data_IF_471823091211
#
_entry.id   IF_471823091211
#
_cell.length_a   1.000
_cell.length_b   1.000
_cell.length_c   1.000
_cell.angle_alpha   90.00
_cell.angle_beta   90.00
_cell.angle_gamma   90.00
#
_symmetry.space_group_name_H-M   'P 1'
#
loop_
_entity.id
_entity.type
_entity.pdbx_description
1 polymer ?
#
# COMPACT_ATOMS: atom_id res chain seq x y z
N UNK A 1 -31.40 -12.65 -6.66
CA UNK A 1 -31.75 -11.09 -6.11
C UNK A 1 -30.30 -10.64 -7.29
N UNK A 2 -31.18 -9.94 -8.48
CA UNK A 2 -30.31 -9.15 -9.07
C UNK A 2 -29.74 -7.98 -8.24
N UNK A 3 -28.07 -8.08 -8.01
CA UNK A 3 -27.54 -7.07 -7.27
C UNK A 3 -27.47 -5.89 -8.35
N UNK A 4 -28.56 -4.99 -8.31
CA UNK A 4 -28.96 -3.53 -9.30
C UNK A 4 -27.99 -2.55 -8.65
N UNK A 5 -26.91 -3.09 -8.97
CA UNK A 5 -25.30 -1.97 -7.99
C UNK A 5 -25.74 -0.74 -9.12
N UNK A 6 -26.09 -1.02 -10.13
CA UNK A 6 -26.56 0.26 -11.60
C UNK A 6 -26.73 1.74 -11.00
N UNK A 7 -27.52 2.01 -9.74
CA UNK A 7 -28.10 3.32 -9.05
C UNK A 7 -27.32 3.82 -8.85
N UNK A 8 -25.99 3.28 -8.96
CA UNK A 8 -25.01 4.42 -8.04
C UNK A 8 -23.91 4.57 -9.04
N UNK A 9 -23.87 5.29 -10.00
CA UNK A 9 -23.03 5.87 -11.12
C UNK A 9 -22.47 7.19 -10.11
N UNK A 10 -21.09 7.18 -10.47
CA UNK A 10 -20.47 8.20 -9.93
C UNK A 10 -20.65 8.57 -8.45
N UNK A 11 -20.08 9.73 -8.11
CA UNK A 11 -20.02 10.29 -6.68
C UNK A 11 -20.88 11.09 -6.29
N UNK A 12 -21.87 11.46 -5.37
CA UNK A 12 -22.67 12.61 -5.14
C UNK A 12 -21.59 14.19 -4.88
N UNK A 13 -20.54 13.44 -4.19
CA UNK A 13 -19.84 14.74 -3.66
C UNK A 13 -18.79 15.42 -5.10
N UNK A 14 -19.17 14.90 -6.22
CA UNK A 14 -18.19 15.04 -7.13
C UNK A 14 -19.13 16.56 -7.69
N UNK A 15 -20.60 16.32 -7.37
CA UNK A 15 -21.64 17.41 -7.31
C UNK A 15 -21.36 18.89 -6.49
N UNK A 16 -20.40 18.65 -5.50
CA UNK A 16 -19.96 19.68 -4.10
C UNK A 16 -18.76 19.92 -4.39
N UNK A 17 -18.02 21.09 -5.13
CA UNK A 17 -16.41 20.84 -5.05
C UNK A 17 -15.99 21.55 -4.16
N UNK A 18 -16.94 22.54 -3.94
CA UNK A 18 -16.66 23.45 -2.67
C UNK A 18 -16.57 22.92 -1.40
N UNK A 19 -17.54 21.43 -0.83
CA UNK A 19 -17.70 20.80 0.10
C UNK A 19 -16.30 20.28 0.40
N UNK A 20 -15.88 19.75 -1.02
CA UNK A 20 -14.95 18.91 -1.32
C UNK A 20 -13.36 19.92 -1.32
N UNK A 21 -13.49 21.12 -1.37
CA UNK A 21 -11.94 21.78 -1.15
C UNK A 21 -11.49 21.88 -0.24
N UNK A 22 -12.19 21.30 0.96
CA UNK A 22 -11.34 21.63 2.20
C UNK A 22 -10.20 20.76 2.23
N UNK A 23 -9.21 20.20 1.06
CA UNK A 23 -7.85 19.73 1.36
C UNK A 23 -7.74 18.33 2.07
N UNK A 24 -8.78 17.68 2.73
CA UNK A 24 -8.28 16.73 4.03
C UNK A 24 -8.06 15.51 2.83
N UNK A 25 -8.01 15.40 2.13
CA UNK A 25 -8.17 14.05 0.98
C UNK A 25 -6.87 14.61 0.47
N UNK A 26 -6.23 15.33 0.55
CA UNK A 26 -4.56 15.75 -0.02
C UNK A 26 -3.75 14.95 0.61
N UNK A 27 -3.26 13.82 -0.64
CA UNK A 27 -2.33 13.12 -0.34
C UNK A 27 -0.82 13.27 -1.45
N UNK A 28 -0.31 13.75 -1.10
CA UNK A 28 1.33 13.85 -2.25
C UNK A 28 2.51 12.70 -1.78
N UNK A 29 2.65 12.27 -0.79
CA UNK A 29 3.97 11.69 -0.01
C UNK A 29 3.61 10.10 0.25
N UNK A 30 4.13 9.11 -0.05
CA UNK A 30 3.97 7.63 0.76
C UNK A 30 5.10 7.17 0.91
N UNK A 31 4.99 6.82 2.26
CA UNK A 31 6.22 6.08 3.05
C UNK A 31 6.07 4.63 2.75
N UNK A 32 7.08 4.07 2.42
CA UNK A 32 6.32 2.51 2.42
C UNK A 32 7.84 1.88 2.91
N UNK A 33 7.19 0.65 3.38
CA UNK A 33 8.25 -0.69 4.04
C UNK A 33 8.28 -1.96 3.62
N UNK A 34 8.85 -2.71 3.46
CA UNK A 34 8.66 -4.01 3.20
C UNK A 34 9.59 -4.73 4.29
N UNK A 35 8.68 -5.71 5.11
CA UNK A 35 9.63 -6.32 6.49
C UNK A 35 9.36 -8.18 5.91
N UNK A 36 10.19 -8.90 6.53
CA UNK A 36 10.20 -10.31 6.74
C UNK A 36 9.27 -10.52 7.67
N UNK A 37 8.60 -11.89 8.22
CA UNK A 37 7.76 -12.07 9.27
C UNK A 37 9.25 -12.10 10.74
N UNK A 38 8.66 -12.08 11.51
CA UNK A 38 9.32 -11.83 12.52
C UNK A 38 10.24 -13.40 13.23
N UNK A 39 11.53 -13.18 13.33
CA UNK A 39 12.36 -14.27 12.95
C UNK A 39 12.17 -15.15 14.38
N UNK A 40 10.83 -15.05 15.28
CA UNK A 40 10.92 -15.91 16.68
C UNK A 40 9.44 -16.24 16.59
N UNK A 41 8.98 -16.26 15.10
CA UNK A 41 7.53 -16.37 14.98
C UNK A 41 6.38 -15.49 15.65
N UNK A 42 6.85 -14.49 15.97
CA UNK A 42 5.62 -13.27 16.74
C UNK A 42 4.98 -12.19 15.67
N UNK A 43 4.54 -12.59 14.68
CA UNK A 43 3.94 -12.02 13.82
C UNK A 43 2.28 -11.23 14.30
N UNK A 44 1.93 -12.40 15.08
CA UNK A 44 0.30 -11.65 15.78
C UNK A 44 0.79 -11.12 16.11
N UNK A 45 1.76 -11.12 17.41
CA UNK A 45 2.15 -10.19 18.22
C UNK A 45 2.69 -8.48 17.59
N UNK A 46 3.02 -9.03 16.75
CA UNK A 46 3.60 -7.36 16.09
C UNK A 46 2.56 -6.60 15.71
N UNK A 47 1.27 -7.41 14.82
CA UNK A 47 0.59 -6.62 14.26
C UNK A 47 -0.42 -6.50 15.60
N UNK A 48 -0.81 -6.93 16.29
CA UNK A 48 -1.10 -6.54 17.59
C UNK A 48 -0.99 -4.91 17.94
N UNK A 49 0.20 -5.05 18.12
CA UNK A 49 0.97 -4.20 18.61
C UNK A 49 1.06 -2.80 17.66
N UNK A 50 1.28 -3.37 16.76
CA UNK A 50 1.60 -2.30 14.96
C UNK A 50 0.23 -1.27 15.62
N UNK A 51 -0.81 -2.33 15.12
CA UNK A 51 -2.03 -1.63 15.15
C UNK A 51 -2.90 -1.08 16.57
N UNK A 52 -2.86 -1.41 17.41
CA UNK A 52 -3.36 -0.93 18.86
C UNK A 52 -1.95 -0.13 19.51
N UNK A 53 -0.96 0.49 19.49
CA UNK A 53 -0.36 1.36 19.90
C UNK A 53 0.34 2.32 18.62
N UNK A 54 1.66 1.47 18.06
CA UNK A 54 2.36 2.56 17.28
C UNK A 54 2.16 3.11 16.25
N UNK A 55 0.97 2.30 15.45
CA UNK A 55 0.11 3.11 13.94
C UNK A 55 -0.80 4.40 14.64
N UNK A 56 -1.14 4.41 16.13
CA UNK A 56 -2.39 5.22 16.04
C UNK A 56 -1.80 6.32 16.82
N UNK A 57 -0.29 6.41 17.51
CA UNK A 57 0.70 7.48 17.68
C UNK A 57 0.80 8.30 16.68
N UNK A 58 1.26 7.43 15.85
CA UNK A 58 1.64 8.47 14.34
C UNK A 58 0.43 9.16 13.34
N UNK A 59 -0.62 8.44 14.04
CA UNK A 59 -1.90 9.58 13.65
C UNK A 59 -1.94 10.66 14.24
N UNK A 60 -1.21 11.00 15.41
CA UNK A 60 -1.16 12.35 15.85
C UNK A 60 -0.27 13.16 15.13
N UNK A 61 0.05 12.96 13.93
CA UNK A 61 0.99 13.94 13.01
C UNK A 61 -0.02 14.22 12.20
N UNK A 62 -0.43 15.51 12.48
CA UNK A 62 -1.26 16.56 11.27
C UNK A 62 -1.37 16.18 10.01
N UNK A 63 -0.08 16.01 9.21
CA UNK A 63 0.00 15.48 7.53
C UNK A 63 -0.19 14.54 7.26
N UNK A 64 -0.09 13.34 8.24
CA UNK A 64 -0.59 11.71 8.56
C UNK A 64 -2.13 11.75 7.69
N UNK A 65 -2.44 11.10 6.57
CA UNK A 65 -4.02 11.04 6.21
C UNK A 65 -4.19 9.81 6.48
N UNK A 66 -3.37 8.70 6.21
CA UNK A 66 -4.09 7.01 6.29
C UNK A 66 -2.60 6.37 6.57
N UNK A 67 -2.80 5.30 6.61
CA UNK A 67 -1.70 3.85 6.80
C UNK A 67 -2.30 2.57 6.93
N UNK A 68 -1.67 2.06 6.25
CA UNK A 68 -1.87 0.44 6.16
C UNK A 68 -0.78 -0.62 6.48
N UNK A 69 -1.57 -1.69 7.46
CA UNK A 69 -0.39 -2.53 7.50
C UNK A 69 -0.90 -3.88 6.78
N UNK A 70 -0.57 -4.98 6.12
CA UNK A 70 -0.96 -5.59 5.24
C UNK A 70 0.09 -7.31 5.39
N UNK A 71 -0.19 -8.07 5.19
CA UNK A 71 0.49 -9.84 4.78
C UNK A 71 0.31 -10.09 3.78
N UNK A 72 1.70 -10.84 3.50
CA UNK A 72 1.90 -11.47 2.57
C UNK A 72 1.48 -13.19 3.19
N UNK A 73 0.21 -14.16 2.71
CA UNK A 73 0.36 -15.01 3.35
C UNK A 73 0.98 -16.62 2.59
N UNK A 74 0.99 -17.66 3.22
CA UNK A 74 1.74 -18.80 1.71
C UNK A 74 0.96 -18.20 0.28
N UNK A 75 -0.60 -17.87 0.20
CA UNK A 75 -0.93 -18.17 -0.68
C UNK A 75 -0.90 -17.05 -1.40
N UNK A 76 -0.75 -15.67 -1.03
CA UNK A 76 -0.41 -14.60 -1.87
C UNK A 76 0.77 -14.89 -2.35
N UNK A 77 2.44 -15.42 -1.73
CA UNK A 77 3.47 -15.56 -1.76
C UNK A 77 3.67 -16.23 -2.93
N UNK A 78 2.49 -17.67 -2.89
CA UNK A 78 2.78 -18.32 -4.14
C UNK A 78 2.08 -17.62 -5.46
N UNK A 79 0.96 -16.28 -5.19
CA UNK A 79 0.29 -15.86 -6.12
C UNK A 79 1.01 -14.88 -6.59
N UNK A 80 2.59 -14.58 -6.50
CA UNK A 80 3.27 -13.50 -6.78
C UNK A 80 3.38 -13.46 -8.43
N UNK A 81 3.36 -12.55 -9.40
CA UNK A 81 3.96 -12.63 -10.57
C UNK A 81 5.14 -12.45 -11.03
N UNK A 82 5.70 -11.12 -10.08
CA UNK A 82 7.63 -11.25 -10.03
C UNK A 82 7.73 -11.05 -8.55
N UNK A 83 8.65 -11.52 -8.40
CA UNK A 83 9.80 -11.34 -7.13
C UNK A 83 11.27 -11.92 -7.74
N UNK A 84 12.25 -10.26 -7.63
CA UNK A 84 13.69 -10.44 -7.39
C UNK A 84 14.19 -11.20 -6.09
N UNK A 85 15.35 -11.90 -6.08
CA UNK A 85 15.85 -12.41 -4.48
C UNK A 85 15.79 -11.56 -3.71
N UNK A 86 15.96 -9.99 -3.65
CA UNK A 86 15.91 -9.45 -2.30
C UNK A 86 14.41 -9.58 -2.15
N UNK A 87 13.41 -9.70 -2.80
CA UNK A 87 11.72 -8.92 -2.13
C UNK A 87 11.30 -10.35 -2.20
N UNK A 88 11.49 -11.59 -2.46
CA UNK A 88 11.54 -12.96 -2.08
C UNK A 88 10.93 -13.35 -0.21
N UNK A 89 11.61 -12.41 0.51
CA UNK A 89 10.87 -12.29 1.65
C UNK A 89 10.65 -11.04 2.39
N UNK A 90 9.65 -10.30 1.22
CA UNK A 90 8.87 -9.79 1.80
C UNK A 90 7.53 -10.22 2.43
N UNK A 91 7.25 -10.26 3.69
CA UNK A 91 5.96 -10.90 4.35
C UNK A 91 5.37 -9.93 4.88
N UNK A 92 5.49 -8.30 5.28
CA UNK A 92 4.91 -7.29 5.73
C UNK A 92 4.67 -6.67 4.78
N UNK A 93 4.13 -5.67 4.28
CA UNK A 93 3.78 -4.06 3.61
C UNK A 93 3.16 -3.26 4.65
N UNK A 94 4.22 -2.10 4.76
CA UNK A 94 3.61 -0.91 5.48
C UNK A 94 3.52 0.16 5.17
N UNK A 95 2.72 0.96 4.77
CA UNK A 95 2.46 2.36 4.36
C UNK A 95 1.78 3.55 4.91
N UNK A 96 2.21 4.75 4.88
CA UNK A 96 2.05 5.90 5.63
C UNK A 96 1.46 6.90 4.54
N UNK A 97 0.59 7.83 3.64
CA UNK A 97 0.42 8.13 3.18
C UNK A 97 0.11 9.94 3.95
N UNK A 98 0.65 11.12 3.91
CA UNK A 98 1.12 12.04 4.10
C UNK A 98 0.67 13.34 2.96
N UNK A 99 0.29 14.36 3.19
CA UNK A 99 -0.37 16.03 2.97
C UNK A 99 1.15 15.86 1.82
N UNK A 100 1.94 15.86 2.41
CA UNK A 100 4.05 16.56 1.88
C UNK A 100 4.82 15.85 2.55
N UNK A 101 5.74 16.11 1.45
CA UNK A 101 7.31 15.69 1.77
C UNK A 101 7.46 16.26 3.15
N UNK A 102 7.23 17.25 3.89
CA UNK A 102 7.41 17.67 5.37
C UNK A 102 7.66 16.99 6.46
N UNK A 103 6.31 16.33 6.11
CA UNK A 103 6.06 15.49 7.14
C UNK A 103 6.94 13.79 7.73
N UNK A 104 8.30 14.16 6.84
CA UNK A 104 9.06 13.03 7.06
C UNK A 104 10.13 13.20 8.38
N UNK A 105 10.30 14.24 8.26
CA UNK A 105 11.16 14.48 9.22
C UNK A 105 10.78 14.44 10.91
N UNK A 106 9.18 14.79 11.21
CA UNK A 106 8.50 14.66 12.28
C UNK A 106 8.02 13.40 12.78
N UNK A 107 7.87 12.56 11.42
CA UNK A 107 7.58 11.09 11.16
C UNK A 107 8.71 10.16 12.02
N UNK A 108 9.67 10.51 11.40
CA UNK A 108 11.18 9.79 12.12
C UNK A 108 10.90 10.46 13.39
N UNK A 109 11.86 11.45 13.53
CA UNK A 109 11.30 12.27 15.37
C UNK A 109 10.35 11.23 16.20
N UNK A 110 9.40 11.16 15.76
CA UNK A 110 7.96 10.46 16.67
C UNK A 110 8.88 9.29 16.86
N UNK A 111 8.61 8.49 15.52
CA UNK A 111 9.20 7.36 16.07
C UNK A 111 10.69 7.00 16.62
N UNK A 112 11.82 7.56 16.63
CA UNK A 112 12.31 7.44 17.54
C UNK A 112 12.37 7.63 19.20
N UNK A 113 11.42 8.93 19.28
CA UNK A 113 10.82 9.01 20.40
C UNK A 113 9.90 8.08 21.16
N UNK A 114 9.42 7.48 20.44
CA UNK A 114 8.32 6.65 20.92
C UNK A 114 9.54 5.06 21.19
N UNK A 115 10.84 5.10 20.59
CA UNK A 115 11.69 3.88 20.56
C UNK A 115 12.11 4.30 22.10
N UNK A 116 12.60 5.61 21.89
CA UNK A 116 13.22 5.71 23.42
C UNK A 116 12.74 5.69 24.63
N UNK A 117 11.40 6.13 24.59
CA UNK A 117 10.48 5.36 25.13
C UNK A 117 10.07 4.26 25.97
N UNK A 118 10.92 3.07 25.28
CA UNK A 118 10.31 1.62 25.55
C UNK A 118 8.90 1.19 24.42
N UNK A 119 8.81 2.20 23.67
CA UNK A 119 7.38 1.52 22.90
C UNK A 119 7.53 1.16 21.79
N UNK A 120 8.65 0.88 21.68
CA UNK A 120 8.78 -0.54 20.64
C UNK A 120 9.39 -1.76 20.75
N UNK A 121 8.30 -2.67 21.11
CA UNK A 121 9.14 -4.28 21.58
C UNK A 121 9.54 -5.39 20.97
N UNK A 122 8.68 -4.88 19.40
CA UNK A 122 9.00 -5.83 18.17
C UNK A 122 9.29 -4.87 17.16
N UNK A 123 10.17 -5.54 16.40
CA UNK A 123 10.89 -5.00 15.06
C UNK A 123 10.92 -6.42 13.80
N UNK A 124 10.73 -5.92 13.06
CA UNK A 124 10.74 -6.91 12.00
C UNK A 124 11.68 -6.89 10.57
N UNK A 125 12.89 -7.65 10.02
CA UNK A 125 14.01 -7.41 9.56
C UNK A 125 13.43 -6.52 8.50
N UNK A 126 13.71 -5.52 8.06
CA UNK A 126 13.54 -5.01 6.92
C UNK A 126 14.30 -5.73 5.60
N UNK A 127 13.68 -5.59 4.86
CA UNK A 127 13.78 -5.88 3.14
C UNK A 127 14.13 -4.31 2.62
N UNK A 128 13.05 -3.43 2.02
CA UNK A 128 13.26 -2.28 1.70
C UNK A 128 12.31 -1.16 2.50
N UNK A 129 12.73 -0.13 1.98
CA UNK A 129 11.61 1.23 2.53
C UNK A 129 12.25 2.34 1.73
N UNK A 130 11.12 3.22 1.27
CA UNK A 130 11.32 4.71 0.35
C UNK A 130 9.93 5.75 0.83
N UNK A 131 10.63 6.66 0.40
CA UNK A 131 9.45 7.45 0.16
C UNK A 131 9.53 8.02 -1.45
N UNK A 132 8.00 8.31 -1.71
CA UNK A 132 7.43 7.96 -3.12
C UNK A 132 6.13 9.25 -3.09
N UNK A 133 6.36 9.80 -4.16
CA UNK A 133 5.71 11.18 -4.80
C UNK A 133 4.69 9.85 -5.38
N UNK A 134 3.08 11.08 -4.78
CA UNK A 134 1.85 10.14 -5.82
C UNK A 134 2.03 11.19 -7.36
N UNK A 135 2.42 10.32 -8.01
CA UNK A 135 1.82 10.88 -9.43
C UNK A 135 0.79 10.40 -10.72
N UNK A 136 -0.18 9.41 -9.51
CA UNK A 136 -1.38 9.37 -10.08
C UNK A 136 -2.31 8.35 -9.16
N UNK A 137 -3.56 8.45 -9.30
CA UNK A 137 -4.84 7.79 -9.22
C UNK A 137 -6.02 7.68 -9.52
N UNK A 138 -6.64 6.64 -9.51
CA UNK A 138 -7.79 6.40 -10.56
C UNK A 138 -8.60 5.25 -9.51
N UNK A 139 -10.23 5.26 -9.44
CA UNK A 139 -10.71 4.36 -9.57
C UNK A 139 -11.24 3.33 -10.55
N UNK A 140 -11.38 2.31 -10.48
CA UNK A 140 -12.17 1.46 -12.00
C UNK A 140 -13.58 1.96 -11.55
N UNK A 141 -14.33 1.70 -13.17
CA UNK A 141 -15.73 2.19 -13.35
C UNK A 141 -16.60 2.23 -12.45
N UNK A 142 -16.45 0.59 -11.84
CA UNK A 142 -17.65 0.08 -10.98
C UNK A 142 -17.78 0.59 -9.50
N UNK A 143 -16.11 1.02 -8.87
CA UNK A 143 -16.52 1.69 -8.02
C UNK A 143 -17.26 3.07 -7.50
N UNK A 144 -17.62 2.94 -6.44
CA UNK A 144 -18.70 4.43 -5.98
C UNK A 144 -17.93 5.68 -5.60
N UNK A 145 -17.08 5.21 -5.36
CA UNK A 145 -16.35 6.70 -4.47
C UNK A 145 -15.17 6.97 -5.13
N UNK A 146 -14.59 8.22 -5.06
CA UNK A 146 -13.53 8.81 -5.95
C UNK A 146 -12.29 8.21 -5.45
N UNK A 147 -11.46 8.33 -6.46
CA UNK A 147 -10.06 7.56 -6.27
C UNK A 147 -9.06 7.82 -5.36
N UNK A 148 -9.56 9.40 -4.83
CA UNK A 148 -9.10 10.14 -3.84
C UNK A 148 -9.11 9.21 -2.34
N UNK A 149 -10.12 9.13 -2.00
CA UNK A 149 -10.27 8.28 -1.13
C UNK A 149 -10.80 6.75 -1.17
N UNK A 150 -9.82 5.74 -1.89
CA UNK A 150 -9.32 4.97 -1.80
C UNK A 150 -8.80 4.49 -0.64
N UNK A 151 -7.84 5.00 0.00
CA UNK A 151 -7.01 4.80 1.20
C UNK A 151 -8.12 4.85 2.18
N UNK A 152 -9.03 5.02 2.37
CA UNK A 152 -10.42 4.69 3.19
C UNK A 152 -11.15 3.74 3.10
N UNK A 153 -11.35 3.32 1.73
CA UNK A 153 -12.04 2.38 1.17
C UNK A 153 -12.13 0.65 1.74
N UNK A 154 -12.85 -0.34 2.36
CA UNK A 154 -12.34 -1.22 3.06
C UNK A 154 -12.06 -2.26 2.29
N UNK A 155 -11.00 -2.22 1.41
CA UNK A 155 -10.40 -3.30 0.53
C UNK A 155 -10.00 -4.48 1.19
N UNK A 156 -10.44 -5.90 0.70
CA UNK A 156 -9.57 -6.78 1.22
C UNK A 156 -8.09 -7.61 1.14
N UNK A 157 -7.49 -6.47 0.43
CA UNK A 157 -6.21 -6.54 0.45
C UNK A 157 -5.93 -5.52 -0.31
N UNK A 158 -4.29 -5.65 -1.29
CA UNK A 158 -3.35 -4.56 -2.28
C UNK A 158 -2.72 -5.63 -2.63
N UNK A 159 -2.75 -5.24 -4.20
CA UNK A 159 -1.72 -5.68 -5.03
C UNK A 159 -0.93 -4.64 -5.23
N UNK A 160 0.11 -5.02 -4.41
CA UNK A 160 1.46 -3.95 -4.53
C UNK A 160 2.67 -4.36 -5.60
N UNK A 161 3.39 -3.18 -6.45
CA UNK A 161 4.48 -3.64 -7.11
C UNK A 161 5.52 -2.58 -6.50
N UNK A 162 6.36 -3.09 -7.43
CA UNK A 162 7.71 -1.93 -7.16
C UNK A 162 8.51 -2.11 -8.61
N UNK A 163 8.44 -1.31 -9.47
CA UNK A 163 8.99 -1.57 -10.51
C UNK A 163 10.30 -0.13 -10.97
N UNK A 164 10.96 -0.91 -11.53
CA UNK A 164 11.94 0.55 -12.36
C UNK A 164 11.52 0.42 -13.53
N UNK A 165 11.82 2.12 -14.31
CA UNK A 165 10.76 2.90 -15.20
C UNK A 165 9.95 2.87 -15.58
N UNK A 166 8.19 2.34 -14.33
CA UNK A 166 7.25 2.83 -14.08
C UNK A 166 6.37 3.62 -15.14
N UNK A 167 5.50 3.10 -14.92
CA UNK A 167 4.32 3.85 -15.73
C UNK A 167 2.71 3.39 -15.07
N UNK A 168 1.92 4.43 -15.54
CA UNK A 168 0.41 4.34 -14.84
C UNK A 168 0.09 2.80 -15.25
N UNK A 169 -1.04 2.74 -14.17
CA UNK A 169 -1.43 1.33 -13.64
C UNK A 169 -3.43 1.46 -13.94
N UNK A 170 -3.16 2.44 -15.03
CA UNK A 170 -5.16 2.28 -14.93
C UNK A 170 -5.75 1.38 -15.74
N UNK A 171 -4.88 0.97 -17.09
CA UNK A 171 -5.33 -0.14 -17.90
C UNK A 171 -5.48 -1.76 -17.08
N UNK A 172 -5.13 -1.95 -15.62
CA UNK A 172 -5.15 -2.93 -14.99
C UNK A 172 -6.68 -2.61 -13.73
N UNK A 173 -7.26 -1.48 -13.89
CA UNK A 173 -8.82 -1.18 -13.19
C UNK A 173 -9.73 -1.70 -13.50
N UNK A 174 -9.52 -2.38 -15.22
CA UNK A 174 -10.75 -3.62 -15.59
C UNK A 174 -10.87 -4.52 -15.26
N UNK A 175 -9.62 -5.14 -14.57
CA UNK A 175 -9.51 -6.65 -13.92
C UNK A 175 -10.30 -6.97 -12.82
N UNK A 176 -11.33 -8.16 -12.81
CA UNK A 176 -12.06 -8.53 -11.70
C UNK A 176 -11.62 -8.78 -10.57
N UNK A 177 -11.98 -7.21 -9.24
CA UNK A 177 -11.40 -7.59 -8.45
C UNK A 177 -10.49 -6.76 -7.87
N UNK A 178 -10.01 -5.74 -9.18
CA UNK A 178 -8.93 -4.98 -8.37
C UNK A 178 -10.54 -3.18 -8.80
N UNK A 179 -10.21 -2.42 -7.34
CA UNK A 179 -11.39 -1.22 -7.41
C UNK A 179 -10.93 -0.05 -7.86
N UNK A 180 -9.34 0.17 -7.32
CA UNK A 180 -8.67 1.20 -7.92
C UNK A 180 -7.06 1.47 -7.67
N UNK A 181 -6.76 2.31 -8.11
CA UNK A 181 -5.03 2.25 -8.06
C UNK A 181 -4.63 3.39 -7.33
N UNK A 182 -3.44 3.67 -7.06
CA UNK A 182 -2.24 4.74 -6.34
C UNK A 182 -0.99 4.04 -7.21
N UNK A 183 -0.35 5.22 -7.56
CA UNK A 183 0.75 4.81 -8.09
C UNK A 183 1.88 6.05 -7.69
N UNK A 184 3.34 6.22 -7.92
CA UNK A 184 4.45 7.14 -8.04
C UNK A 184 5.56 6.77 -7.89
N UNK A 185 6.52 7.53 -8.28
CA UNK A 185 8.16 7.93 -8.44
C UNK A 185 8.55 7.88 -7.00
N UNK A 186 9.76 7.72 -6.78
CA UNK A 186 10.57 7.39 -5.95
C UNK A 186 11.43 9.45 -5.47
N UNK A 187 11.23 9.76 -4.39
CA UNK A 187 11.99 10.89 -3.83
C UNK A 187 13.12 10.26 -3.87
N UNK A 188 14.08 11.30 -4.31
CA UNK A 188 15.93 10.77 -4.12
C UNK A 188 15.82 11.25 -2.83
N UNK A 189 15.49 10.66 -1.24
CA UNK A 189 16.24 10.91 -0.04
C UNK A 189 16.95 9.92 0.30
N UNK A 190 17.88 10.30 1.32
CA UNK A 190 18.67 9.34 1.87
C UNK A 190 17.85 8.77 2.87
N UNK A 191 18.90 8.14 3.70
CA UNK A 191 19.30 7.43 5.58
C UNK A 191 18.40 8.31 6.04
N UNK A 192 17.63 7.99 7.35
CA UNK A 192 17.00 7.30 7.63
C UNK A 192 15.73 6.38 6.31
N UNK A 193 15.33 7.04 5.38
CA UNK A 193 13.96 7.31 4.58
C UNK A 193 14.47 6.33 4.02
N UNK A 194 15.57 5.94 3.40
CA UNK A 194 15.70 4.53 2.38
C UNK A 194 17.01 3.67 2.52
N UNK A 195 16.67 2.64 2.05
CA UNK A 195 18.14 1.64 2.30
C UNK A 195 19.11 1.81 1.56
N UNK A 196 18.92 2.21 0.19
CA UNK A 196 19.67 2.38 -1.02
C UNK A 196 19.15 3.50 -2.12
N UNK A 197 20.08 3.54 -2.78
CA UNK A 197 19.70 4.37 -4.24
C UNK A 197 18.59 3.42 -4.62
N UNK A 198 17.47 4.55 -4.96
CA UNK A 198 15.73 3.84 -5.00
C UNK A 198 15.43 5.05 -6.48
N UNK A 199 16.15 5.97 -6.24
CA UNK A 199 15.82 7.23 -7.58
C UNK A 199 14.80 6.51 -8.46
N UNK A 200 14.98 5.74 -9.06
CA UNK A 200 14.48 4.70 -10.74
C UNK A 200 13.49 3.90 -9.95
N UNK A 201 13.12 3.79 -9.04
CA UNK A 201 11.85 3.12 -8.80
C UNK A 201 10.69 3.86 -8.32
N UNK A 202 9.28 2.92 -9.03
CA UNK A 202 7.99 3.28 -9.12
C UNK A 202 6.96 2.17 -8.11
N UNK A 203 6.42 2.68 -7.25
CA UNK A 203 5.24 1.63 -6.39
C UNK A 203 3.67 1.89 -6.86
N UNK A 204 3.42 0.96 -7.25
CA UNK A 204 1.52 0.63 -7.42
C UNK A 204 0.84 -0.14 -6.59
N UNK A 205 -0.15 0.46 -5.98
CA UNK A 205 -1.32 0.25 -5.38
C UNK A 205 -2.27 -0.50 -5.94
N UNK A 206 -2.85 -1.75 -6.13
CA UNK A 206 -4.13 -1.91 -6.44
C UNK A 206 -4.89 -2.28 -5.20
N UNK A 207 -6.33 -1.62 -5.38
CA UNK A 207 -7.12 -1.66 -3.85
C UNK A 207 -8.07 -2.98 -4.39
N UNK A 208 -7.88 -3.99 -3.85
CA UNK A 208 -8.36 -5.62 -4.16
C UNK A 208 -9.68 -5.62 -3.23
N UNK A 209 -11.43 -5.93 -3.77
CA UNK A 209 -12.24 -6.09 -3.16
C UNK A 209 -12.86 -7.50 -3.33
N UNK A 210 -12.07 -8.06 -3.89
CA UNK A 210 -11.85 -9.76 -3.37
C UNK A 210 -10.74 -10.30 -3.29
N UNK A 211 -10.42 -11.83 -2.86
CA UNK A 211 -9.34 -12.37 -2.11
C UNK A 211 -8.41 -12.39 -3.21
N UNK A 212 -7.19 -11.72 -2.58
CA UNK A 212 -6.07 -11.42 -2.96
C UNK A 212 -5.32 -12.10 -3.81
N UNK A 213 -5.30 -13.28 -3.47
CA UNK A 213 -4.58 -14.52 -3.87
C UNK A 213 -5.03 -14.85 -5.77
N UNK A 214 -6.51 -14.98 -5.78
CA UNK A 214 -7.39 -14.84 -6.84
C UNK A 214 -7.35 -13.71 -8.05
N UNK A 215 -7.32 -12.45 -7.08
CA UNK A 215 -7.14 -11.32 -8.22
C UNK A 215 -5.65 -11.49 -8.80
N UNK A 216 -4.65 -11.76 -8.24
CA UNK A 216 -3.31 -12.04 -8.35
C UNK A 216 -3.18 -12.79 -10.06
N UNK A 217 -3.46 -13.91 -9.84
CA UNK A 217 -4.27 -14.74 -10.61
C UNK A 217 -4.90 -14.21 -12.04
N UNK A 218 -5.83 -13.36 -12.20
CA UNK A 218 -6.39 -12.79 -12.66
C UNK A 218 -5.67 -11.51 -13.29
N UNK A 219 -4.43 -10.95 -12.46
CA UNK A 219 -4.05 -9.73 -12.95
C UNK A 219 -2.42 -10.16 -14.16
N UNK A 220 -1.63 -11.72 -13.40
CA UNK A 220 -0.76 -12.48 -14.11
C UNK A 220 -0.62 -11.91 -15.74
N UNK A 221 -1.56 -12.56 -16.37
CA UNK A 221 -1.56 -12.53 -17.62
C UNK A 221 -1.75 -10.69 -18.09
N UNK A 222 -2.12 -9.94 -17.73
CA UNK A 222 -2.19 -8.63 -18.54
C UNK A 222 -0.66 -7.97 -17.53
N UNK A 223 -0.18 -8.12 -16.55
CA UNK A 223 1.41 -7.84 -16.04
C UNK A 223 2.29 -8.55 -17.06
N UNK A 224 2.28 -9.82 -17.24
CA UNK A 224 3.19 -10.27 -18.03
C UNK A 224 2.89 -9.67 -19.93
N UNK A 225 1.89 -9.57 -20.31
CA UNK A 225 1.93 -8.59 -21.82
C UNK A 225 2.61 -7.04 -21.26
N UNK A 226 1.84 -6.37 -19.89
CA UNK A 226 2.27 -4.82 -19.54
C UNK A 226 4.05 -5.04 -19.83
N UNK A 227 5.02 -6.04 -19.17
CA UNK A 227 5.93 -6.07 -19.27
C UNK A 227 7.00 -6.57 -20.15
N UNK A 228 5.93 -6.89 -21.28
CA UNK A 228 6.60 -7.71 -22.55
C UNK A 228 6.82 -6.09 -23.72
N UNK A 229 6.10 -5.39 -23.45
CA UNK A 229 5.36 -4.26 -24.12
C UNK A 229 6.20 -2.63 -23.58
N UNK A 230 6.33 -2.79 -22.64
CA UNK A 230 7.15 -1.65 -21.71
C UNK A 230 8.90 -2.07 -21.56
N UNK A 231 9.71 -0.85 -20.84
CA UNK A 231 11.04 -0.67 -20.38
C UNK A 231 10.97 -1.54 -19.02
N UNK A 232 9.54 -1.76 -18.66
CA UNK A 232 9.23 -1.43 -17.10
C UNK A 232 10.12 -2.77 -16.76
N UNK A 233 10.73 -3.15 -15.64
CA UNK A 233 11.78 -4.03 -15.25
C UNK A 233 10.32 -4.30 -13.05
N UNK A 234 9.62 -5.42 -13.62
CA UNK A 234 9.19 -5.54 -12.58
C UNK A 234 10.56 -6.27 -11.35
N UNK A 235 10.15 -5.80 -10.22
CA UNK A 235 10.98 -6.35 -9.23
C UNK A 235 10.59 -6.68 -7.84
N UNK A 236 8.83 -6.28 -7.56
CA UNK A 236 8.06 -7.02 -6.95
C UNK A 236 6.09 -6.78 -8.02
N UNK A 237 5.75 -7.67 -7.85
CA UNK A 237 4.66 -7.82 -8.03
C UNK A 237 3.73 -8.80 -6.97
N UNK A 238 3.07 -8.06 -6.24
CA UNK A 238 2.64 -9.24 -5.05
C UNK A 238 1.13 -8.67 -4.44
N UNK A 239 0.29 -10.09 -4.13
CA UNK A 239 -0.78 -9.49 -2.99
C UNK A 239 -0.46 -10.19 -1.64
N UNK A 240 -1.38 -8.91 -1.31
CA UNK A 240 -0.98 -8.96 0.23
C UNK A 240 -2.43 -8.74 0.77
N UNK A 241 -2.91 -9.56 2.35
CA UNK A 241 -4.28 -9.43 2.69
C UNK A 241 -4.18 -8.28 3.90
N UNK A 242 -5.56 -7.40 3.56
CA UNK A 242 -5.82 -6.69 4.67
C UNK A 242 -5.63 -7.10 6.00
N UNK A 243 -5.29 -6.58 7.68
CA UNK A 243 -5.09 -6.81 8.56
C UNK A 243 -7.18 -6.80 8.59
N UNK A 244 -7.31 -8.11 9.69
CA UNK A 244 -8.91 -7.98 10.09
C UNK A 244 -8.71 -7.43 11.91
N UNK A 245 -9.10 -6.66 12.29
CA UNK A 245 -8.93 -6.29 13.37
C UNK A 245 -8.90 -7.20 14.48
N UNK A 246 -8.65 -7.14 15.69
CA UNK A 246 -8.58 -8.31 16.37
C UNK A 246 -8.71 -10.22 16.52
N UNK A 247 -7.74 -10.17 15.05
CA UNK A 247 -7.70 -11.66 14.42
C UNK A 247 -6.74 -11.98 13.82
N UNK A 248 -5.82 -11.38 15.08
CA UNK A 248 -4.15 -11.06 14.15
C UNK A 248 -3.61 -12.16 13.71
N UNK A 249 -3.92 -13.28 14.33
CA UNK A 249 -3.18 -14.42 13.54
C UNK A 249 -4.29 -15.04 12.39
N UNK A 250 -5.31 -14.30 11.63
CA UNK A 250 -6.25 -14.94 10.77
C UNK A 250 -5.29 -14.98 9.31
N UNK A 251 -4.43 -14.13 9.37
CA UNK A 251 -3.79 -14.03 8.46
C UNK A 251 -1.84 -13.76 8.69
N UNK A 252 -0.86 -14.48 8.47
CA UNK A 252 -0.06 -14.52 8.72
C UNK A 252 1.32 -15.17 7.72
N UNK A 253 2.76 -14.89 8.09
CA UNK A 253 3.32 -15.24 6.61
C UNK A 253 3.63 -16.47 6.77
#
# INVERSE_FOLDING_TARGET
MTDDTSVLVGTPSDECPEILATGRTEVTTIYTSLSKRHPEGLDADYLEWHSLDHRPEQHRLAQLRASFRMVSTPACRAARAASDERYDEADHLQSYFFTDLSAMNSFNDLSIALRNAGRAPYLLPLVERGVYRVDGIAAAPRIKVGADVLLWWSAKGIYFMIERGGAPVADLLDVPGVGGAWWGGAHPLGPPFTTRDNSDLHVSYLFLDDEPADVAKRLRPRLEQRWSTTDNEPLLAAPFHALVAYAWDRYLP
#
